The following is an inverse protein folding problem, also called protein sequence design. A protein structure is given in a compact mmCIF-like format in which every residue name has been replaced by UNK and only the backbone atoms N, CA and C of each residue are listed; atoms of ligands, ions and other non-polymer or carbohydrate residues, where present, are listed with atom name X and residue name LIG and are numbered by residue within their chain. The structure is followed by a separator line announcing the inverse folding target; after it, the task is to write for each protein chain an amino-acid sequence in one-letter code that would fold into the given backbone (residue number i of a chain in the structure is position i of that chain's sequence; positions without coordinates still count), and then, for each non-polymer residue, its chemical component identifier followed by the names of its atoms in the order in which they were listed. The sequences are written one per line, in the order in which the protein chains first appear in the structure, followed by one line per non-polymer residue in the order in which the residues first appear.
data_IF_975764246878
#
_entry.id   IF_975764246878
#
_cell.length_a   1.000
_cell.length_b   1.000
_cell.length_c   1.000
_cell.angle_alpha   90.00
_cell.angle_beta   90.00
_cell.angle_gamma   90.00
#
_symmetry.space_group_name_H-M   'P 1'
#
loop_
_entity.id
_entity.type
_entity.pdbx_description
1 polymer ?
#
# COMPACT_ATOMS: atom_id res chain seq x y z
N UNK A 1 2.78 -0.11 19.51
CA UNK A 1 2.79 0.37 21.09
C UNK A 1 1.51 0.67 22.14
N UNK A 2 0.80 2.36 21.81
CA UNK A 2 0.06 2.57 22.56
C UNK A 2 -1.27 1.64 23.03
N UNK A 3 -1.50 1.25 21.76
CA UNK A 3 -2.84 0.25 21.63
C UNK A 3 -2.54 -1.22 21.70
N UNK A 4 -1.04 -2.00 21.74
CA UNK A 4 -0.57 -3.08 22.21
C UNK A 4 -0.34 -3.53 23.03
N UNK A 5 -0.16 -2.15 24.28
CA UNK A 5 0.41 -2.39 25.70
C UNK A 5 2.09 -3.06 25.54
N UNK A 6 2.67 -2.91 24.56
CA UNK A 6 3.64 -3.56 24.54
C UNK A 6 4.72 -2.72 23.58
N UNK A 7 6.01 -2.85 23.65
CA UNK A 7 6.93 -2.33 22.50
C UNK A 7 7.14 -3.50 21.16
N UNK A 8 7.10 -2.80 20.48
CA UNK A 8 7.20 -3.35 18.82
C UNK A 8 8.37 -3.66 18.85
N UNK A 9 9.17 -4.38 17.96
CA UNK A 9 10.50 -4.81 17.68
C UNK A 9 10.83 -4.31 16.27
N UNK A 10 12.46 -4.04 16.68
CA UNK A 10 12.89 -2.82 15.16
C UNK A 10 13.68 -3.85 14.17
N UNK A 11 13.76 -3.31 13.48
CA UNK A 11 14.34 -4.58 12.46
C UNK A 11 15.82 -4.00 12.49
N UNK A 12 17.00 -4.49 11.83
CA UNK A 12 18.64 -4.03 11.75
C UNK A 12 18.86 -2.44 11.62
N UNK A 13 17.78 -1.88 11.01
CA UNK A 13 17.63 -0.77 9.80
C UNK A 13 16.78 0.11 10.91
N UNK A 14 16.43 -0.05 12.22
CA UNK A 14 15.42 0.51 12.82
C UNK A 14 14.11 0.70 12.45
N UNK A 15 13.51 -0.13 11.67
CA UNK A 15 12.27 0.55 11.30
C UNK A 15 11.21 -0.93 12.09
N UNK A 16 10.02 -0.98 12.06
CA UNK A 16 8.90 -1.27 13.00
C UNK A 16 8.97 -2.51 12.39
N UNK A 17 8.91 -3.76 13.10
CA UNK A 17 8.33 -4.80 12.53
C UNK A 17 7.14 -4.63 12.05
N UNK A 18 6.46 -4.56 11.06
CA UNK A 18 5.26 -4.37 11.20
C UNK A 18 4.51 -5.41 11.28
N UNK A 19 4.90 -6.55 10.77
CA UNK A 19 4.49 -8.04 10.65
C UNK A 19 3.97 -8.65 12.41
N UNK A 20 4.52 -7.60 13.41
CA UNK A 20 4.45 -8.16 14.69
C UNK A 20 3.15 -6.99 15.02
N UNK A 21 2.57 -6.31 14.29
CA UNK A 21 1.46 -5.78 14.84
C UNK A 21 0.14 -6.78 14.37
N UNK A 22 -0.72 -6.81 14.57
CA UNK A 22 -1.58 -7.81 14.40
C UNK A 22 -2.79 -6.93 13.65
N UNK A 23 -2.50 -6.43 12.98
CA UNK A 23 -3.16 -4.90 12.35
C UNK A 23 -5.21 -5.87 12.06
N UNK A 24 -5.12 -7.10 11.56
CA UNK A 24 -6.10 -7.70 11.23
C UNK A 24 -7.10 -7.88 12.15
N UNK A 25 -6.21 -7.90 13.59
CA UNK A 25 -7.27 -8.15 14.85
C UNK A 25 -7.77 -7.02 15.56
N UNK A 26 -6.65 -6.40 15.66
CA UNK A 26 -6.61 -4.52 15.96
C UNK A 26 -8.30 -4.25 14.84
N UNK A 27 -8.50 -4.04 13.50
CA UNK A 27 -9.25 -3.60 12.68
C UNK A 27 -10.65 -4.30 13.38
N UNK A 28 -10.54 -5.63 13.39
CA UNK A 28 -11.89 -6.98 13.87
C UNK A 28 -12.22 -6.28 14.90
N UNK A 29 -11.56 -5.93 16.00
CA UNK A 29 -12.40 -5.39 17.30
C UNK A 29 -12.98 -4.12 17.42
N UNK A 30 -12.52 -3.36 16.75
CA UNK A 30 -12.93 -1.93 16.36
C UNK A 30 -14.34 -1.80 15.74
N UNK A 31 -14.26 -2.70 14.56
CA UNK A 31 -15.48 -2.85 13.68
C UNK A 31 -16.42 -3.43 14.06
N UNK A 32 -16.01 -4.75 15.02
CA UNK A 32 -17.06 -5.19 15.64
C UNK A 32 -17.68 -4.15 16.86
N UNK A 33 -16.59 -3.54 17.83
CA UNK A 33 -17.12 -2.82 18.79
C UNK A 33 -17.87 -1.96 18.17
N UNK A 34 -18.19 -1.17 17.10
CA UNK A 34 -18.56 -0.27 16.59
C UNK A 34 -20.09 -0.72 16.20
N UNK A 35 -20.01 -1.46 15.57
CA UNK A 35 -21.41 -2.64 15.20
C UNK A 35 -22.33 -3.17 16.78
N UNK A 36 -21.70 -3.27 17.66
CA UNK A 36 -22.40 -3.60 18.68
C UNK A 36 -23.24 -2.26 19.31
N UNK A 37 -22.29 -1.40 19.74
CA UNK A 37 -22.65 0.26 19.86
C UNK A 37 -23.83 0.74 19.03
N UNK A 38 -24.16 -0.11 17.93
CA UNK A 38 -25.72 0.19 16.65
C UNK A 38 -26.20 -0.68 17.33
N UNK A 39 -26.27 -2.14 18.07
CA UNK A 39 -27.06 -2.88 18.06
C UNK A 39 -26.87 -4.09 17.38
N UNK A 40 -25.73 -3.91 16.53
CA UNK A 40 -25.58 -4.97 15.11
C UNK A 40 -24.60 -5.50 15.78
N UNK A 41 -25.39 -7.60 15.34
CA UNK A 41 -23.98 -8.08 16.05
C UNK A 41 -23.33 -8.24 13.90
N UNK A 42 -22.08 -8.44 13.81
CA UNK A 42 -21.50 -9.15 12.51
C UNK A 42 -20.18 -10.22 12.71
N UNK A 43 -19.79 -11.01 11.88
CA UNK A 43 -18.82 -11.76 12.19
C UNK A 43 -17.74 -11.40 10.69
N UNK A 44 -16.37 -11.16 11.85
CA UNK A 44 -15.50 -11.22 10.84
C UNK A 44 -14.13 -11.78 10.92
N UNK A 45 -14.00 -12.16 9.72
CA UNK A 45 -12.62 -13.51 10.01
C UNK A 45 -11.54 -12.47 9.50
N UNK A 46 -10.56 -12.92 9.93
CA UNK A 46 -8.99 -11.93 9.55
C UNK A 46 -8.67 -13.08 8.79
N UNK A 47 -7.52 -12.73 7.88
CA UNK A 47 -6.84 -13.65 7.14
C UNK A 47 -5.41 -12.99 6.42
N UNK A 48 -4.44 -13.20 7.02
CA UNK A 48 -3.07 -12.64 6.24
C UNK A 48 -2.69 -13.83 5.80
N UNK A 49 -2.34 -12.82 4.29
CA UNK A 49 -1.72 -13.62 2.94
C UNK A 49 -0.48 -13.18 2.86
N UNK A 50 0.68 -13.70 2.86
CA UNK A 50 1.82 -13.10 2.85
C UNK A 50 2.92 -14.16 2.48
N UNK A 51 2.92 -14.86 3.19
CA UNK A 51 3.85 -15.97 3.29
C UNK A 51 3.64 -16.94 1.64
N UNK A 52 2.46 -17.04 1.93
CA UNK A 52 1.59 -17.81 0.60
C UNK A 52 2.07 -17.14 -0.68
N UNK A 53 2.10 -16.28 -0.75
CA UNK A 53 2.09 -15.26 -2.06
C UNK A 53 3.93 -14.98 -2.32
N UNK A 54 4.50 -15.11 -1.08
CA UNK A 54 5.90 -14.76 -1.39
C UNK A 54 6.68 -16.18 -1.89
N UNK A 55 6.24 -17.08 -1.50
CA UNK A 55 7.02 -18.17 -1.92
C UNK A 55 5.79 -19.10 -3.11
N UNK A 56 4.99 -18.59 -3.65
CA UNK A 56 4.50 -19.10 -4.84
C UNK A 56 5.90 -19.40 -6.05
N UNK A 57 5.52 -20.47 -7.01
CA UNK A 57 6.74 -20.45 -7.80
C UNK A 57 6.07 -19.21 -9.21
N UNK A 58 6.91 -18.47 -9.09
CA UNK A 58 6.79 -16.96 -10.52
C UNK A 58 5.86 -17.27 -11.53
N UNK A 59 4.87 -16.20 -11.85
CA UNK A 59 4.23 -16.45 -13.09
C UNK A 59 5.08 -16.27 -14.20
N UNK A 60 4.97 -16.85 -15.57
CA UNK A 60 5.35 -16.52 -16.79
C UNK A 60 6.00 -14.56 -16.80
N UNK A 61 5.20 -13.81 -16.29
CA UNK A 61 5.70 -12.50 -16.53
C UNK A 61 7.26 -12.51 -15.57
N UNK A 62 6.68 -12.79 -14.40
CA UNK A 62 7.77 -12.42 -13.61
C UNK A 62 9.05 -13.67 -13.82
N UNK A 63 8.62 -14.44 -14.86
CA UNK A 63 10.08 -15.41 -14.92
C UNK A 63 10.57 -14.93 -16.31
N UNK A 64 9.98 -14.06 -16.87
CA UNK A 64 10.65 -13.57 -18.35
C UNK A 64 11.26 -12.01 -17.77
N UNK A 65 10.37 -11.11 -16.83
CA UNK A 65 11.05 -9.73 -16.25
C UNK A 65 12.30 -10.22 -15.41
N UNK A 66 12.35 -11.20 -14.95
CA UNK A 66 13.87 -11.60 -13.86
C UNK A 66 14.85 -12.07 -15.04
N UNK A 67 14.51 -12.90 -15.33
CA UNK A 67 15.41 -13.40 -16.90
C UNK A 67 16.17 -11.81 -17.44
N UNK A 68 15.26 -11.59 -17.93
CA UNK A 68 15.77 -9.84 -18.75
C UNK A 68 17.04 -9.00 -17.74
N UNK A 69 16.05 -8.86 -16.54
CA UNK A 69 16.86 -8.10 -15.52
C UNK A 69 18.32 -8.92 -15.47
N UNK A 70 18.33 -9.71 -15.16
CA UNK A 70 20.00 -10.54 -14.88
C UNK A 70 20.43 -10.40 -16.20
N UNK A 71 20.22 -11.08 -17.71
CA UNK A 71 20.97 -10.48 -18.90
C UNK A 71 21.15 -9.28 -18.63
N UNK A 72 20.52 -8.11 -18.30
CA UNK A 72 20.59 -6.75 -18.36
C UNK A 72 21.74 -6.24 -17.65
N UNK A 73 21.69 -7.20 -16.42
CA UNK A 73 23.31 -6.92 -15.00
C UNK A 73 24.23 -6.93 -15.84
N UNK A 74 24.44 -8.26 -16.71
CA UNK A 74 25.88 -8.61 -17.42
C UNK A 74 26.01 -7.83 -18.58
N UNK A 75 25.14 -7.46 -19.24
CA UNK A 75 25.06 -6.69 -20.53
C UNK A 75 26.09 -4.99 -20.29
N UNK A 76 25.13 -4.45 -18.75
CA UNK A 76 25.23 -3.82 -18.21
C UNK A 76 26.94 -3.48 -18.07
N UNK A 77 27.56 -4.67 -16.88
CA UNK A 77 28.56 -4.58 -16.48
C UNK A 77 30.05 -4.98 -17.82
N UNK A 78 29.52 -5.81 -18.27
CA UNK A 78 30.57 -5.94 -19.56
C UNK A 78 30.80 -5.50 -20.91
N UNK A 79 29.44 -4.65 -21.40
CA UNK A 79 29.71 -4.22 -22.54
C UNK A 79 30.42 -2.43 -22.60
N UNK A 80 30.75 -2.25 -23.65
CA UNK A 80 31.28 -0.96 -23.79
C UNK A 80 30.41 0.24 -24.14
N UNK A 81 28.91 -0.18 -23.92
CA UNK A 81 27.64 0.90 -24.33
C UNK A 81 27.62 1.83 -23.11
N UNK A 82 27.92 1.88 -21.65
CA UNK A 82 28.44 2.64 -20.28
C UNK A 82 29.73 2.51 -20.00
N UNK A 83 29.59 3.73 -19.39
CA UNK A 83 31.09 4.42 -19.00
C UNK A 83 31.24 3.51 -18.24
N UNK A 84 32.94 3.35 -17.76
CA UNK A 84 33.32 2.51 -16.66
C UNK A 84 33.27 3.62 -15.08
N UNK A 85 32.73 4.95 -15.27
CA UNK A 85 32.84 5.86 -14.35
C UNK A 85 31.36 5.32 -13.72
N UNK A 86 29.93 5.05 -14.83
CA UNK A 86 28.70 4.86 -14.98
C UNK A 86 28.88 3.55 -13.98
N UNK A 87 29.58 2.81 -14.19
CA UNK A 87 29.69 1.15 -13.88
C UNK A 87 30.58 1.42 -12.07
N UNK A 88 31.19 2.03 -11.85
CA UNK A 88 31.38 2.24 -10.86
C UNK A 88 30.67 2.86 -9.25
N UNK A 89 30.03 3.71 -10.31
CA UNK A 89 28.81 4.24 -9.39
C UNK A 89 27.94 2.97 -8.28
N UNK A 90 27.79 1.80 -9.27
CA UNK A 90 26.76 1.12 -9.70
C UNK A 90 25.29 1.56 -9.95
N UNK A 91 24.98 0.29 -10.49
CA UNK A 91 23.29 0.78 -10.74
C UNK A 91 22.36 -0.40 -10.58
N UNK A 92 20.89 0.54 -10.35
CA UNK A 92 20.01 -0.39 -10.19
C UNK A 92 19.38 -0.89 -11.77
N UNK A 93 19.57 -1.97 -12.13
CA UNK A 93 18.98 -2.40 -13.41
C UNK A 93 17.51 -2.64 -13.71
N UNK A 94 16.99 -1.97 -14.37
CA UNK A 94 15.44 -1.91 -15.01
C UNK A 94 15.19 -1.78 -16.13
N UNK A 95 14.20 -2.09 -16.72
CA UNK A 95 13.42 -1.99 -18.16
C UNK A 95 12.50 -1.39 -18.01
N UNK A 96 12.90 0.03 -19.08
CA UNK A 96 11.83 0.98 -19.16
C UNK A 96 11.33 0.60 -20.83
N UNK A 97 9.86 0.26 -21.03
CA UNK A 97 9.67 -0.02 -22.82
C UNK A 97 10.58 -0.70 -23.80
N UNK A 98 10.75 -1.69 -22.66
CA UNK A 98 11.43 -3.10 -23.63
C UNK A 98 12.88 -2.81 -23.56
N UNK A 99 13.45 -1.72 -23.46
CA UNK A 99 14.75 -0.91 -23.39
C UNK A 99 15.55 -1.43 -21.75
N UNK A 100 16.65 -2.00 -21.84
CA UNK A 100 17.62 -1.87 -20.62
C UNK A 100 17.65 0.20 -20.36
N UNK A 101 17.47 -0.06 -18.88
CA UNK A 101 17.48 1.28 -18.30
C UNK A 101 18.06 1.05 -16.69
N UNK A 102 19.88 1.15 -17.08
CA UNK A 102 20.14 1.36 -15.71
C UNK A 102 19.96 2.88 -15.02
N UNK A 103 19.57 2.49 -13.83
CA UNK A 103 19.42 3.68 -12.54
C UNK A 103 20.69 3.70 -11.77
N UNK A 104 22.07 4.98 -11.89
CA UNK A 104 22.84 5.23 -10.95
C UNK A 104 22.29 4.97 -9.69
N UNK A 105 22.73 4.28 -8.55
CA UNK A 105 22.38 4.28 -6.97
C UNK A 105 22.51 6.05 -6.90
N UNK A 106 23.10 7.17 -7.03
CA UNK A 106 23.21 8.06 -6.12
C UNK A 106 22.41 9.01 -6.63
N UNK A 107 20.97 8.23 -8.16
CA UNK A 107 19.68 9.14 -8.38
C UNK A 107 18.53 8.46 -7.27
N UNK A 108 18.95 7.22 -6.64
CA UNK A 108 18.08 6.64 -6.26
C UNK A 108 18.14 6.69 -5.00
N UNK A 109 19.28 7.00 -4.14
CA UNK A 109 19.71 6.80 -2.66
C UNK A 109 19.83 8.19 -1.89
N UNK A 110 19.14 8.25 -0.95
CA UNK A 110 19.51 9.79 -0.12
C UNK A 110 20.51 9.52 0.29
N UNK A 111 21.49 10.59 0.23
CA UNK A 111 23.02 10.90 -0.01
C UNK A 111 23.65 11.42 1.93
N UNK A 112 22.58 11.37 2.47
CA UNK A 112 22.41 11.53 4.22
C UNK A 112 22.55 10.68 4.71
N UNK A 113 21.03 9.53 4.55
CA UNK A 113 21.15 8.18 4.89
C UNK A 113 21.12 6.82 4.72
N UNK A 114 21.61 7.50 3.35
CA UNK A 114 22.38 6.13 2.60
C UNK A 114 20.88 4.55 2.08
N UNK A 115 19.88 5.26 2.01
CA UNK A 115 18.37 4.65 1.66
C UNK A 115 18.22 5.22 0.72
N UNK A 116 17.49 3.92 -0.18
CA UNK A 116 16.10 4.16 -1.52
C UNK A 116 15.31 5.09 -0.84
N UNK A 117 14.70 6.24 -1.52
CA UNK A 117 13.65 7.07 -1.34
C UNK A 117 12.36 5.68 -1.28
N UNK A 118 11.50 5.92 -0.34
CA UNK A 118 10.06 5.21 -0.34
C UNK A 118 9.20 5.99 -1.37
N UNK A 119 8.85 4.88 -2.64
CA UNK A 119 7.96 5.43 -3.40
C UNK A 119 6.57 5.41 -2.55
N UNK A 120 6.03 6.42 -2.69
CA UNK A 120 4.14 6.24 -1.98
C UNK A 120 3.52 5.89 -3.62
N UNK A 121 2.18 5.53 -2.83
CA UNK A 121 1.29 5.64 -4.30
C UNK A 121 0.89 7.19 -4.72
N UNK A 122 0.75 7.17 -5.65
CA UNK A 122 0.49 8.23 -6.51
C UNK A 122 -1.00 8.17 -7.08
N UNK A 123 -1.74 9.54 -5.62
CA UNK A 123 -2.83 9.40 -5.83
C UNK A 123 -3.70 10.44 -6.42
N UNK A 124 -2.57 10.83 -7.59
CA UNK A 124 -2.96 12.02 -8.67
C UNK A 124 -3.02 10.68 -9.94
N UNK A 125 -1.78 9.90 -9.74
CA UNK A 125 -2.01 8.89 -11.30
C UNK A 125 -3.77 8.36 -11.68
N UNK A 126 -3.48 8.45 -13.35
CA UNK A 126 -4.95 7.91 -13.21
C UNK A 126 -5.21 6.12 -12.89
N UNK A 127 -4.07 5.46 -12.75
CA UNK A 127 -4.81 4.02 -12.42
C UNK A 127 -5.59 4.54 -10.87
N UNK A 128 -5.17 4.86 -9.75
CA UNK A 128 -5.78 5.24 -8.79
C UNK A 128 -6.78 5.97 -9.10
N UNK A 129 -7.05 7.51 -9.79
CA UNK A 129 -8.23 7.46 -9.98
C UNK A 129 -9.08 6.46 -10.41
N UNK A 130 -9.15 6.04 -11.64
CA UNK A 130 -9.77 4.84 -12.15
C UNK A 130 -9.81 3.79 -10.31
N UNK A 131 -8.73 3.27 -10.05
CA UNK A 131 -9.12 2.72 -8.57
C UNK A 131 -10.02 3.21 -7.44
N UNK A 132 -10.17 4.15 -7.28
CA UNK A 132 -10.80 5.14 -6.20
C UNK A 132 -12.39 5.11 -6.88
N UNK A 133 -12.40 5.39 -8.49
CA UNK A 133 -13.61 5.88 -8.46
C UNK A 133 -14.84 4.31 -8.67
N UNK A 134 -14.12 3.19 -8.62
CA UNK A 134 -14.86 1.90 -8.44
C UNK A 134 -15.37 1.61 -7.23
N UNK A 135 -14.27 2.12 -6.04
CA UNK A 135 -14.46 1.89 -4.79
C UNK A 135 -15.96 2.65 -4.15
N UNK A 136 -16.64 1.09 -3.30
CA UNK A 136 -17.37 1.80 -2.68
C UNK A 136 -17.41 2.05 -1.42
N UNK A 137 -17.81 3.48 -1.42
CA UNK A 137 -17.60 4.17 -0.36
C UNK A 137 -18.47 5.56 -0.38
N UNK A 138 -18.33 6.45 0.86
CA UNK A 138 -19.16 7.59 0.63
C UNK A 138 -18.40 8.69 -0.19
N UNK A 139 -19.04 9.31 -0.77
CA UNK A 139 -18.61 10.55 -1.61
C UNK A 139 -19.89 11.67 -1.09
N UNK A 140 -18.97 13.07 -1.55
CA UNK A 140 -19.91 14.14 -0.96
C UNK A 140 -21.19 14.52 -1.35
N UNK A 141 -21.57 13.96 -3.20
CA UNK A 141 -22.77 14.13 -3.76
C UNK A 141 -23.82 13.16 -2.91
N UNK A 142 -23.22 11.81 -2.00
CA UNK A 142 -24.26 11.09 -1.11
C UNK A 142 -24.80 11.53 -0.19
N UNK A 143 -23.26 12.69 0.79
CA UNK A 143 -24.13 13.49 1.89
C UNK A 143 -25.29 14.37 1.28
N UNK A 144 -24.88 14.49 0.14
CA UNK A 144 -26.10 16.22 -0.33
C UNK A 144 -27.62 15.59 -0.69
N UNK A 145 -27.98 13.95 -0.96
CA UNK A 145 -28.67 13.37 -1.32
C UNK A 145 -29.53 13.39 0.00
N UNK A 146 -30.29 14.19 0.27
CA UNK A 146 -31.32 13.84 2.12
C UNK A 146 -31.73 11.97 2.12
N UNK A 147 -32.43 12.38 1.07
CA UNK A 147 -33.19 10.43 1.17
C UNK A 147 -31.76 9.54 1.59
N UNK A 148 -31.27 9.71 0.74
CA UNK A 148 -29.98 8.52 0.70
C UNK A 148 -29.18 8.86 2.24
N UNK A 149 -29.27 10.29 2.82
CA UNK A 149 -28.45 10.16 4.33
C UNK A 149 -29.40 9.51 5.26
N UNK A 150 -30.72 9.66 4.98
CA UNK A 150 -31.99 8.95 5.96
C UNK A 150 -32.03 7.22 6.00
N UNK A 151 -31.39 6.97 4.45
CA UNK A 151 -31.74 5.05 4.48
C UNK A 151 -30.66 5.27 5.33
N UNK A 152 -28.56 5.49 4.75
CA UNK A 152 -27.84 4.84 5.39
C UNK A 152 -28.01 5.32 7.35
N UNK A 153 -28.50 6.13 7.48
CA UNK A 153 -28.73 6.15 9.06
C UNK A 153 -29.83 5.45 9.78
N UNK A 154 -30.70 4.99 9.11
CA UNK A 154 -31.07 4.04 9.48
C UNK A 154 -30.74 2.55 9.51
N UNK A 155 -30.17 2.59 8.51
CA UNK A 155 -29.06 1.33 7.91
C UNK A 155 -28.23 1.31 9.49
N UNK A 156 -27.43 2.29 9.78
CA UNK A 156 -26.20 2.33 10.75
C UNK A 156 -26.67 2.64 12.69
N UNK A 157 -28.89 2.24 12.50
CA UNK A 157 -28.95 2.27 13.70
C UNK A 157 -28.95 3.79 14.46
N UNK A 158 -28.80 4.66 13.56
CA UNK A 158 -28.40 6.48 13.90
C UNK A 158 -29.62 7.03 13.64
N UNK A 159 -29.08 8.32 13.71
CA UNK A 159 -30.13 9.91 13.13
C UNK A 159 -29.22 10.22 12.39
N UNK A 160 -29.91 11.00 11.92
CA UNK A 160 -29.50 11.69 10.65
C UNK A 160 -28.36 12.97 10.93
N UNK A 161 -28.55 13.45 12.14
CA UNK A 161 -27.55 14.18 12.65
C UNK A 161 -26.42 13.54 12.83
N UNK A 162 -26.48 12.57 14.32
CA UNK A 162 -25.51 12.00 14.74
C UNK A 162 -24.52 11.14 13.27
N UNK A 163 -25.07 11.00 12.16
CA UNK A 163 -24.64 9.82 11.05
C UNK A 163 -23.90 10.79 9.91
N UNK A 164 -24.12 12.06 10.06
CA UNK A 164 -23.41 13.17 9.29
C UNK A 164 -22.85 13.65 10.21
N UNK A 165 -22.75 14.02 11.25
CA UNK A 165 -21.63 14.32 12.41
C UNK A 165 -20.32 13.19 12.46
N UNK A 166 -20.80 12.31 12.24
CA UNK A 166 -19.65 10.72 12.59
C UNK A 166 -18.94 10.39 10.91
N UNK A 167 -19.64 11.13 10.04
CA UNK A 167 -19.46 10.17 8.54
C UNK A 167 -18.77 11.82 7.71
N UNK A 168 -19.31 12.55 7.78
CA UNK A 168 -18.83 14.11 7.29
C UNK A 168 -17.49 14.40 6.40
N UNK A 169 -16.43 14.13 8.00
CA UNK A 169 -15.14 14.40 7.64
C UNK A 169 -14.27 13.13 6.43
N UNK A 170 -15.10 12.35 5.95
CA UNK A 170 -14.44 11.14 5.32
C UNK A 170 -15.00 11.75 4.12
N UNK A 171 -15.53 13.04 3.67
CA UNK A 171 -15.98 13.12 2.21
C UNK A 171 -15.63 14.70 1.90
N UNK A 172 -15.03 15.50 3.25
CA UNK A 172 -14.58 16.75 3.37
C UNK A 172 -13.32 17.17 2.49
#
# INVERSE_FOLDING_TARGET
ERILGKSIPRDPHGHVRLAEVPLGELLKNEITRRFEERGKKITIVTKDVGYELRCAPPIPFDIEYTRDLGYGAVEYLLSGSYSEEMKRKGAMISILNGKLNPIPFDEIMDPVTGRTRVRTVDITSYAYQVARSYMIRLEKADLENPEFVASMAKAANMDVESFTKRFGHLVS
#
